data_IF_146943699100
#
_entry.id   IF_146943699100
#
_cell.length_a   1.000
_cell.length_b   1.000
_cell.length_c   1.000
_cell.angle_alpha   90.00
_cell.angle_beta   90.00
_cell.angle_gamma   90.00
#
_symmetry.space_group_name_H-M   'P 1'
#
loop_
_entity.id
_entity.type
_entity.pdbx_description
1 polymer ?
#
# COMPACT_ATOMS: atom_id res chain seq x y z
N UNK A 1 47.67 -7.63 -35.16
CA UNK A 1 48.78 -7.65 -34.66
C UNK A 1 48.97 -6.59 -33.53
N UNK A 2 49.38 -6.77 -32.39
CA UNK A 2 49.69 -6.44 -30.79
C UNK A 2 49.29 -5.29 -30.06
N UNK A 3 48.78 -5.68 -28.97
CA UNK A 3 48.30 -5.08 -27.51
C UNK A 3 49.20 -3.86 -27.53
N UNK A 4 48.35 -3.17 -26.98
CA UNK A 4 49.06 -2.22 -25.95
C UNK A 4 48.25 -2.31 -24.61
N UNK A 5 48.88 -2.98 -23.46
CA UNK A 5 48.17 -2.40 -22.18
C UNK A 5 48.63 -0.87 -21.60
N UNK A 6 47.77 -0.31 -20.60
CA UNK A 6 48.31 0.44 -19.85
C UNK A 6 47.73 0.88 -18.33
N UNK A 7 48.26 -0.20 -17.49
CA UNK A 7 47.96 -0.08 -16.57
C UNK A 7 48.60 1.43 -15.73
N UNK A 8 48.23 2.26 -14.76
CA UNK A 8 48.85 2.74 -13.36
C UNK A 8 47.98 2.79 -12.21
N UNK A 9 49.21 2.19 -11.70
CA UNK A 9 48.90 2.16 -10.07
C UNK A 9 48.89 3.20 -9.34
N UNK A 10 48.08 3.61 -8.15
CA UNK A 10 48.60 3.99 -6.31
C UNK A 10 48.83 5.21 -6.25
N UNK A 11 48.23 5.50 -5.62
CA UNK A 11 48.18 6.75 -4.51
C UNK A 11 47.50 6.52 -3.33
N UNK A 12 47.85 5.45 -2.39
CA UNK A 12 47.81 5.60 -0.85
C UNK A 12 48.45 6.76 -0.02
N UNK A 13 47.25 7.02 0.42
CA UNK A 13 48.04 9.02 2.05
C UNK A 13 47.12 8.06 3.40
N UNK A 14 47.82 7.35 4.32
CA UNK A 14 46.86 7.52 5.44
C UNK A 14 47.50 8.34 6.01
N UNK A 15 46.33 9.19 6.69
CA UNK A 15 46.59 10.30 8.04
C UNK A 15 46.11 9.77 9.08
N UNK A 16 47.09 9.39 10.24
CA UNK A 16 46.82 8.53 11.48
C UNK A 16 47.64 10.37 12.03
N UNK A 17 45.98 10.78 12.72
CA UNK A 17 46.88 11.46 14.17
C UNK A 17 45.43 11.42 15.26
N UNK A 18 45.91 10.33 16.46
CA UNK A 18 45.65 10.12 17.64
C UNK A 18 46.44 11.48 18.58
N UNK A 19 45.46 11.91 19.41
CA UNK A 19 45.86 12.68 20.70
C UNK A 19 44.43 12.54 21.74
N UNK A 20 44.92 11.45 22.90
CA UNK A 20 45.46 11.12 24.55
C UNK A 20 44.69 12.05 25.10
N UNK A 21 44.07 11.88 25.91
CA UNK A 21 43.75 11.83 27.63
C UNK A 21 42.75 12.75 27.75
N UNK A 22 42.22 12.50 29.25
CA UNK A 22 42.66 12.48 30.42
C UNK A 22 41.14 11.51 31.33
N UNK A 23 41.02 10.81 31.18
CA UNK A 23 41.02 10.35 33.40
C UNK A 23 40.07 11.55 34.48
N UNK A 24 39.70 11.04 34.60
CA UNK A 24 39.28 10.83 36.33
C UNK A 24 37.99 10.02 36.71
N UNK A 25 38.50 9.25 37.52
CA UNK A 25 37.34 8.26 38.54
C UNK A 25 36.96 9.03 39.28
N UNK A 26 35.83 8.81 40.23
CA UNK A 26 36.18 8.56 41.63
C UNK A 26 34.72 8.34 41.96
N UNK A 27 34.34 6.99 42.32
CA UNK A 27 34.10 6.26 43.66
C UNK A 27 32.73 6.54 44.36
N UNK A 28 32.30 5.53 44.68
CA UNK A 28 31.15 5.40 45.43
C UNK A 28 31.56 5.08 46.73
N UNK A 29 31.02 5.48 48.23
CA UNK A 29 30.46 4.09 48.84
C UNK A 29 29.66 4.19 49.74
N UNK A 30 28.47 3.10 49.57
CA UNK A 30 27.79 2.58 50.22
C UNK A 30 27.44 2.93 51.57
N UNK A 31 26.53 2.53 52.62
CA UNK A 31 26.06 1.95 54.10
C UNK A 31 25.80 2.94 54.78
N UNK A 32 24.47 3.02 55.18
CA UNK A 32 24.09 1.83 56.32
C UNK A 32 22.63 2.03 56.55
N UNK A 33 22.06 0.85 57.17
CA UNK A 33 21.37 0.83 57.84
C UNK A 33 20.00 1.80 58.86
N UNK A 34 18.94 0.38 58.79
CA UNK A 34 17.85 0.59 59.86
C UNK A 34 18.34 0.72 61.28
N UNK A 35 17.44 0.81 62.34
CA UNK A 35 16.58 0.23 62.91
C UNK A 35 15.53 0.59 63.30
N UNK A 36 14.15 -0.53 63.17
CA UNK A 36 13.63 -0.81 64.59
C UNK A 36 12.32 -0.13 65.70
N UNK A 37 11.16 -0.68 65.26
CA UNK A 37 10.31 -1.19 66.40
C UNK A 37 10.09 0.22 67.56
N UNK A 38 8.46 0.20 67.72
CA UNK A 38 8.04 -0.15 68.80
C UNK A 38 6.53 0.20 69.06
N UNK A 39 5.99 -0.86 68.95
CA UNK A 39 4.39 -0.96 69.88
C UNK A 39 3.39 0.11 69.51
N UNK A 40 1.76 -1.01 69.61
CA UNK A 40 1.01 -0.45 69.87
C UNK A 40 0.47 -0.54 71.36
N UNK A 41 -0.34 -0.01 72.05
CA UNK A 41 -1.61 -0.92 72.07
C UNK A 41 -2.69 -0.45 71.98
N UNK A 42 -3.84 -1.08 71.55
CA UNK A 42 -5.18 -1.19 72.15
C UNK A 42 -6.08 -0.46 73.00
N UNK A 43 -7.31 -0.74 72.54
CA UNK A 43 -8.50 -0.67 73.00
C UNK A 43 -9.62 0.39 72.63
N UNK A 44 -10.50 -0.10 72.09
CA UNK A 44 -11.90 -0.62 72.53
C UNK A 44 -12.97 0.03 71.54
N UNK A 45 -13.56 -0.54 70.91
CA UNK A 45 -15.31 -0.12 71.29
C UNK A 45 -16.45 1.13 71.00
N UNK A 46 -17.18 1.06 70.09
CA UNK A 46 -18.71 1.09 70.66
C UNK A 46 -19.61 1.39 69.57
N UNK A 47 -20.60 0.42 68.86
CA UNK A 47 -21.33 0.61 68.08
C UNK A 47 -22.66 1.56 68.00
N UNK A 48 -22.29 1.94 66.86
CA UNK A 48 -23.96 3.02 66.35
C UNK A 48 -24.46 2.80 65.31
N UNK A 49 -25.41 1.83 64.74
CA UNK A 49 -25.85 1.51 63.39
C UNK A 49 -26.54 3.16 62.74
N UNK A 50 -26.03 3.59 62.02
CA UNK A 50 -26.87 4.05 61.13
C UNK A 50 -26.93 3.66 59.57
N UNK A 51 -28.37 3.28 59.40
CA UNK A 51 -28.06 3.19 57.66
C UNK A 51 -28.03 4.30 56.96
N UNK A 52 -27.05 4.15 55.88
CA UNK A 52 -27.38 5.25 55.15
C UNK A 52 -27.32 4.33 53.46
N UNK A 53 -28.13 4.92 53.09
CA UNK A 53 -28.53 4.57 51.95
C UNK A 53 -27.30 4.17 50.43
N UNK A 54 -27.11 3.04 49.84
CA UNK A 54 -26.10 2.80 48.87
C UNK A 54 -26.84 3.46 47.68
N UNK A 55 -26.44 4.66 47.72
CA UNK A 55 -26.22 5.27 46.66
C UNK A 55 -25.99 4.79 45.27
N UNK A 56 -26.27 3.84 44.47
CA UNK A 56 -25.85 3.32 43.51
C UNK A 56 -25.32 4.30 42.30
N UNK A 57 -23.74 4.44 42.42
CA UNK A 57 -23.58 5.08 41.29
C UNK A 57 -23.56 4.32 39.98
N UNK A 58 -24.39 5.26 39.21
CA UNK A 58 -24.66 4.24 37.85
C UNK A 58 -23.16 4.61 37.54
N UNK A 59 -22.56 3.84 36.91
CA UNK A 59 -21.33 3.70 36.57
C UNK A 59 -22.21 4.30 34.75
N UNK A 60 -21.22 5.34 34.51
CA UNK A 60 -21.94 5.52 33.30
C UNK A 60 -21.51 4.73 31.64
N UNK A 61 -22.33 4.76 30.68
CA UNK A 61 -21.88 3.58 29.99
C UNK A 61 -20.28 3.63 29.61
N UNK A 62 -19.27 2.83 29.60
CA UNK A 62 -18.16 3.04 28.61
C UNK A 62 -18.05 3.50 27.39
N UNK A 63 -17.80 4.35 26.94
CA UNK A 63 -17.90 4.41 25.68
C UNK A 63 -16.82 3.46 24.84
N UNK A 64 -17.57 2.59 24.31
CA UNK A 64 -16.93 1.82 23.55
C UNK A 64 -16.25 2.42 22.30
N UNK A 65 -14.97 2.54 22.73
CA UNK A 65 -13.53 3.24 21.61
C UNK A 65 -14.33 2.78 20.73
N UNK A 66 -14.56 4.20 19.12
CA UNK A 66 -15.08 3.20 17.93
C UNK A 66 -13.67 2.70 17.03
N UNK A 67 -13.96 1.81 16.84
CA UNK A 67 -12.60 1.04 15.75
C UNK A 67 -12.27 2.01 14.40
N UNK A 68 -11.27 2.18 14.55
CA UNK A 68 -10.83 3.37 13.40
C UNK A 68 -9.85 2.20 12.39
N UNK A 69 -10.53 1.98 11.39
CA UNK A 69 -9.74 1.52 10.12
C UNK A 69 -9.32 2.36 9.47
N UNK A 70 -7.71 1.52 9.51
CA UNK A 70 -6.88 1.85 8.62
C UNK A 70 -6.58 1.73 7.23
N UNK A 71 -6.71 2.19 6.61
CA UNK A 71 -7.23 2.07 4.63
C UNK A 71 -5.46 2.11 4.19
N UNK A 72 -4.54 1.14 3.95
CA UNK A 72 -3.33 1.51 3.14
C UNK A 72 -3.48 1.58 1.87
N UNK A 73 -3.16 2.57 0.86
CA UNK A 73 -3.46 1.98 -0.49
C UNK A 73 -1.83 3.09 -1.26
N UNK A 74 -2.15 3.22 -2.58
CA UNK A 74 -1.13 3.75 -3.09
C UNK A 74 -1.24 5.71 -3.51
N UNK A 75 -0.84 6.25 -3.14
CA UNK A 75 -0.91 7.39 -3.17
C UNK A 75 -1.50 7.84 -4.51
N UNK A 76 -1.04 7.32 -5.88
CA UNK A 76 -0.86 7.81 -7.31
C UNK A 76 -1.37 6.76 -7.69
N UNK A 77 -2.57 6.15 -7.99
CA UNK A 77 -2.75 4.88 -8.49
C UNK A 77 -4.46 5.15 -8.85
N UNK A 78 -4.57 6.53 -9.82
CA UNK A 78 -6.19 7.03 -10.18
C UNK A 78 -6.71 5.89 -11.22
N UNK A 79 -8.09 5.35 -11.53
CA UNK A 79 -9.12 5.87 -10.13
C UNK A 79 -9.12 4.96 -9.19
N UNK A 80 -8.28 4.06 -8.53
CA UNK A 80 -8.90 3.20 -7.52
C UNK A 80 -8.30 4.11 -6.47
N UNK A 81 -7.21 4.91 -5.74
CA UNK A 81 -7.06 5.39 -4.96
C UNK A 81 -5.96 6.71 -5.58
N UNK A 82 -5.63 7.80 -5.01
CA UNK A 82 -5.14 8.63 -5.09
C UNK A 82 -5.25 9.88 -4.08
N UNK A 83 -4.06 10.91 -4.08
CA UNK A 83 -4.11 12.10 -3.50
C UNK A 83 -4.19 13.31 -4.68
N UNK A 84 -5.39 14.48 -4.37
CA UNK A 84 -5.36 15.29 -5.63
C UNK A 84 -4.13 16.14 -5.12
N UNK A 85 -4.43 17.07 -5.92
CA UNK A 85 -3.97 18.67 -5.87
C UNK A 85 -3.91 19.49 -5.06
N UNK A 86 -4.86 19.09 -3.89
CA UNK A 86 -5.46 20.07 -3.14
C UNK A 86 -4.81 19.19 -1.79
N UNK A 87 -4.52 17.15 -2.30
CA UNK A 87 -3.85 16.95 -0.43
C UNK A 87 -5.21 16.19 -0.11
N UNK A 88 -6.58 16.17 -1.33
CA UNK A 88 -7.78 15.50 -0.99
C UNK A 88 -7.77 13.79 -1.29
N UNK A 89 -7.78 12.43 -0.55
CA UNK A 89 -7.93 11.41 -0.91
C UNK A 89 -8.90 11.07 -1.83
N UNK A 90 -8.80 10.29 -2.98
CA UNK A 90 -10.29 9.99 -4.03
C UNK A 90 -9.87 8.50 -4.68
N UNK A 91 -10.87 8.51 -5.57
CA UNK A 91 -10.80 7.19 -5.67
C UNK A 91 -11.89 6.30 -5.46
N UNK A 92 -12.34 5.33 -6.69
CA UNK A 92 -13.05 4.57 -5.90
C UNK A 92 -12.49 2.84 -5.05
N UNK A 93 -11.59 2.75 -4.55
CA UNK A 93 -10.75 2.05 -3.37
C UNK A 93 -11.37 2.57 -2.23
N UNK A 94 -11.35 4.35 -2.11
CA UNK A 94 -11.37 5.12 -1.02
C UNK A 94 -12.30 5.24 -0.94
N UNK A 95 -13.32 5.40 -1.52
CA UNK A 95 -15.22 5.63 -1.15
C UNK A 95 -15.76 4.46 -1.04
N UNK A 96 -15.18 2.80 -1.69
CA UNK A 96 -15.71 2.13 -1.34
C UNK A 96 -15.44 1.70 0.50
N UNK A 97 -14.18 1.77 0.86
CA UNK A 97 -13.40 1.52 2.45
C UNK A 97 -14.23 3.05 3.06
N UNK A 98 -14.68 3.79 2.44
CA UNK A 98 -15.45 4.45 3.57
C UNK A 98 -17.02 4.24 3.68
N UNK A 99 -17.47 3.97 2.25
CA UNK A 99 -18.79 2.84 2.77
C UNK A 99 -19.12 1.66 3.38
N UNK A 100 -17.71 1.05 3.58
CA UNK A 100 -18.02 -0.35 4.57
C UNK A 100 -17.21 0.18 6.15
N UNK A 101 -16.48 1.23 6.12
CA UNK A 101 -16.64 2.08 7.57
C UNK A 101 -17.99 2.65 8.41
N UNK A 102 -19.11 3.50 6.52
CA UNK A 102 -20.30 3.79 7.18
C UNK A 102 -21.03 2.80 7.50
N UNK A 103 -21.19 1.15 7.11
CA UNK A 103 -21.67 0.41 7.22
C UNK A 103 -21.61 0.05 8.69
N UNK A 104 -20.59 0.06 9.38
CA UNK A 104 -20.29 -0.45 10.63
C UNK A 104 -20.44 0.53 11.49
N UNK A 105 -20.06 1.96 11.00
CA UNK A 105 -20.13 3.17 11.96
C UNK A 105 -18.47 3.04 12.81
N UNK A 106 -17.47 3.09 11.54
CA UNK A 106 -16.39 2.81 12.03
C UNK A 106 -15.62 4.40 11.85
N UNK A 107 -14.81 4.66 12.57
CA UNK A 107 -13.47 5.64 11.71
C UNK A 107 -12.91 5.36 10.70
N UNK A 108 -12.77 6.34 9.64
CA UNK A 108 -12.14 6.12 8.43
C UNK A 108 -10.75 6.82 8.59
N UNK A 109 -9.72 5.94 8.68
CA UNK A 109 -8.03 6.39 8.58
C UNK A 109 -7.63 6.31 7.25
N UNK A 110 -7.04 7.06 6.33
CA UNK A 110 -6.51 7.02 5.19
C UNK A 110 -4.55 6.77 5.56
N UNK A 111 -3.91 6.11 4.80
CA UNK A 111 -2.85 5.72 5.35
C UNK A 111 -2.56 5.56 3.48
N UNK A 112 -1.97 6.91 2.84
CA UNK A 112 -1.27 6.58 1.94
C UNK A 112 0.09 6.23 1.72
N UNK A 113 0.70 5.59 1.15
CA UNK A 113 2.24 5.16 0.79
C UNK A 113 2.86 5.07 -0.88
N UNK A 114 3.65 5.39 -0.98
CA UNK A 114 4.78 4.43 -2.26
C UNK A 114 4.19 3.28 -2.11
N UNK A 115 4.00 2.85 -3.49
CA UNK A 115 3.64 1.75 -3.70
C UNK A 115 4.35 0.33 -3.13
N UNK A 116 5.72 0.83 -3.61
CA UNK A 116 6.52 -0.41 -2.99
C UNK A 116 6.93 -0.67 -1.78
N UNK A 117 6.63 0.39 -1.12
CA UNK A 117 6.43 -0.01 0.60
C UNK A 117 5.11 -0.88 1.43
N UNK A 118 4.47 -1.11 0.00
CA UNK A 118 2.90 -1.68 0.76
C UNK A 118 3.40 -2.59 1.95
N UNK A 119 4.29 -3.48 1.72
CA UNK A 119 4.45 -4.70 2.76
C UNK A 119 5.03 -4.04 4.07
N UNK A 120 5.82 -3.67 3.70
CA UNK A 120 6.28 -2.96 5.05
C UNK A 120 5.32 -2.23 5.93
N UNK A 121 4.19 -1.21 5.30
CA UNK A 121 3.41 -0.47 6.21
C UNK A 121 2.62 -1.54 6.82
N UNK A 122 2.21 -2.50 5.69
CA UNK A 122 1.43 -3.57 6.55
C UNK A 122 1.66 -4.57 7.20
N UNK A 123 2.80 -4.87 7.33
CA UNK A 123 4.24 -5.89 8.63
C UNK A 123 4.05 -4.47 9.78
N UNK A 124 4.06 -3.28 9.16
CA UNK A 124 4.06 -2.97 10.50
C UNK A 124 3.33 -2.27 11.21
N UNK A 125 1.83 -2.55 11.16
CA UNK A 125 0.76 -2.21 11.15
C UNK A 125 0.47 -0.62 11.01
N UNK A 126 1.04 -0.16 10.27
CA UNK A 126 0.35 1.34 10.04
C UNK A 126 -0.66 1.43 9.38
N UNK A 127 -1.25 0.06 8.66
CA UNK A 127 -2.41 0.39 8.31
C UNK A 127 -2.75 -0.96 8.16
N UNK A 128 -4.34 -1.48 8.24
CA UNK A 128 -5.08 -2.65 8.40
C UNK A 128 -5.13 -3.76 7.46
N UNK A 129 -5.12 -2.52 6.12
CA UNK A 129 -5.22 -3.58 4.60
C UNK A 129 -4.26 -2.78 3.51
N UNK A 130 -4.06 -3.39 2.57
CA UNK A 130 -3.75 -2.82 1.19
C UNK A 130 -4.87 -2.84 0.26
N UNK A 131 -5.25 -1.80 0.00
CA UNK A 131 -6.59 -1.95 -0.82
C UNK A 131 -6.45 -0.99 -1.72
N UNK A 132 -6.10 -1.47 -2.84
CA UNK A 132 -5.81 0.42 -4.16
C UNK A 132 -5.35 -1.06 -5.60
N UNK A 133 -6.35 -1.37 -6.11
CA UNK A 133 -6.13 -2.14 -7.16
C UNK A 133 -5.11 -3.29 -6.89
N UNK A 134 -5.07 -3.99 -5.55
CA UNK A 134 -4.35 -5.32 -5.29
C UNK A 134 -4.43 -6.06 -6.44
N UNK A 135 -3.69 -6.99 -7.10
CA UNK A 135 -3.33 -8.17 -7.36
C UNK A 135 -3.21 -9.08 -6.55
N UNK A 136 -4.34 -10.30 -6.90
CA UNK A 136 -3.96 -11.68 -6.33
C UNK A 136 -3.43 -12.53 -7.15
N UNK A 137 -3.18 -12.16 -8.06
CA UNK A 137 -3.06 -13.91 -9.11
C UNK A 137 -1.38 -13.31 -9.25
N UNK A 138 -0.44 -14.40 -8.81
CA UNK A 138 0.44 -14.92 -8.03
C UNK A 138 1.33 -14.11 -6.72
N UNK A 139 0.49 -13.94 -5.88
CA UNK A 139 0.67 -13.58 -4.90
C UNK A 139 -0.51 -13.83 -3.89
N UNK A 140 -1.11 -15.55 -3.90
CA UNK A 140 -2.08 -16.35 -3.52
C UNK A 140 -2.04 -16.33 -2.02
N UNK A 141 -0.50 -16.73 -1.85
CA UNK A 141 -0.02 -17.29 -0.76
C UNK A 141 0.68 -16.22 0.24
N UNK A 142 1.17 -15.00 -0.12
CA UNK A 142 1.48 -13.89 0.31
C UNK A 142 0.71 -13.13 1.78
N UNK A 143 -1.12 -12.78 1.36
CA UNK A 143 -2.17 -12.40 2.14
C UNK A 143 -2.82 -13.54 2.24
N UNK A 144 -3.53 -12.73 3.15
CA UNK A 144 -5.51 -13.00 3.46
C UNK A 144 -5.81 -12.21 2.22
N UNK A 145 -7.06 -12.26 1.83
CA UNK A 145 -7.39 -11.75 0.51
C UNK A 145 -8.77 -11.87 0.82
N UNK A 146 -9.16 -10.13 0.50
CA UNK A 146 -11.27 -10.50 0.69
C UNK A 146 -11.18 -11.35 -0.36
N UNK A 147 -12.51 -11.52 -1.02
CA UNK A 147 -13.51 -11.80 -2.21
C UNK A 147 -12.69 -10.52 -3.43
N UNK A 148 -12.10 -10.80 -4.71
CA UNK A 148 -12.26 -10.03 -6.07
C UNK A 148 -13.51 -9.31 -6.07
N UNK A 149 -12.80 -8.02 -6.05
CA UNK A 149 -13.93 -6.69 -6.38
C UNK A 149 -13.99 -6.42 -7.53
N UNK A 150 -12.74 -6.85 -8.27
CA UNK A 150 -12.75 -6.05 -9.53
C UNK A 150 -11.88 -6.86 -10.73
N UNK A 151 -11.88 -7.01 -12.18
CA UNK A 151 -11.34 -7.45 -12.90
C UNK A 151 -10.17 -6.65 -13.76
N UNK A 152 -8.97 -6.79 -13.97
CA UNK A 152 -8.65 -6.01 -14.60
C UNK A 152 -7.37 -7.05 -15.72
N UNK A 153 -6.74 -6.37 -16.87
CA UNK A 153 -5.92 -6.37 -17.69
C UNK A 153 -4.77 -5.94 -17.99
N UNK A 154 -3.63 -5.92 -17.76
CA UNK A 154 -2.43 -5.56 -18.15
C UNK A 154 -2.12 -5.51 -19.86
N UNK A 155 -1.81 -4.03 -20.68
CA UNK A 155 -1.49 -3.82 -21.31
C UNK A 155 -0.44 -3.27 -21.67
N UNK A 156 -0.30 -2.92 -22.89
CA UNK A 156 0.80 -2.07 -23.31
C UNK A 156 0.15 -0.87 -23.77
N UNK A 157 0.42 0.38 -23.38
CA UNK A 157 0.03 2.14 -24.07
C UNK A 157 1.44 2.63 -24.50
N UNK A 158 0.35 3.16 -25.86
CA UNK A 158 1.70 3.91 -26.69
C UNK A 158 0.95 5.28 -27.29
N UNK A 159 1.92 5.79 -27.83
CA UNK A 159 1.71 6.54 -29.12
C UNK A 159 0.80 6.22 -30.31
N UNK A 160 -0.11 6.34 -30.83
CA UNK A 160 -0.70 6.38 -31.81
C UNK A 160 0.15 6.37 -33.02
N UNK A 161 1.36 7.73 -32.87
CA UNK A 161 2.05 7.51 -34.68
C UNK A 161 3.09 7.15 -34.13
N UNK A 162 3.17 6.11 -33.10
CA UNK A 162 4.81 5.45 -32.39
C UNK A 162 5.06 4.26 -33.24
N UNK A 163 4.39 3.69 -34.38
CA UNK A 163 4.28 2.92 -34.92
C UNK A 163 4.29 1.74 -34.05
N UNK A 164 4.24 1.16 -33.12
CA UNK A 164 4.18 -0.01 -32.56
C UNK A 164 2.77 -0.39 -32.92
N UNK A 165 2.52 -1.40 -33.37
CA UNK A 165 0.89 -2.05 -33.57
C UNK A 165 0.82 -3.47 -32.57
N UNK A 166 1.90 -4.23 -32.45
CA UNK A 166 2.01 -5.26 -31.91
C UNK A 166 3.02 -5.47 -30.51
N UNK A 167 3.61 -6.29 -29.54
CA UNK A 167 4.21 -6.91 -28.99
C UNK A 167 5.91 -6.79 -29.52
N UNK A 168 5.63 -7.52 -30.58
CA UNK A 168 6.50 -7.50 -31.60
C UNK A 168 7.60 -6.62 -31.66
N UNK A 169 6.62 -5.52 -31.79
CA UNK A 169 7.38 -4.15 -32.53
C UNK A 169 8.03 -3.43 -31.18
N UNK A 170 7.75 -3.70 -29.82
CA UNK A 170 8.79 -3.58 -28.76
C UNK A 170 10.06 -3.93 -28.56
N UNK A 171 10.83 -4.51 -29.51
CA UNK A 171 12.04 -4.54 -29.73
C UNK A 171 12.95 -3.64 -29.84
N UNK A 172 13.87 -3.71 -28.90
CA UNK A 172 14.63 -2.44 -28.93
C UNK A 172 14.11 -0.88 -28.45
N UNK A 173 12.89 -1.28 -27.81
CA UNK A 173 12.37 0.34 -27.66
C UNK A 173 12.30 0.56 -26.02
N UNK A 174 12.37 1.34 -25.45
CA UNK A 174 12.17 1.64 -23.81
C UNK A 174 10.86 1.49 -23.81
N UNK A 175 10.38 1.20 -22.20
CA UNK A 175 9.33 0.68 -22.10
C UNK A 175 9.19 0.77 -20.69
N UNK A 176 8.21 1.68 -20.34
CA UNK A 176 7.83 1.82 -18.84
C UNK A 176 7.10 1.05 -18.04
N UNK A 177 7.44 0.84 -16.66
CA UNK A 177 6.16 0.20 -15.76
C UNK A 177 6.42 0.79 -14.26
N UNK A 178 5.43 0.72 -13.61
CA UNK A 178 5.39 1.07 -11.93
C UNK A 178 6.39 0.00 -11.49
N UNK A 179 6.79 0.14 -10.69
CA UNK A 179 7.38 -0.85 -9.45
C UNK A 179 6.53 -1.33 -8.48
N UNK A 180 6.99 -2.92 -8.40
CA UNK A 180 6.39 -3.20 -7.51
C UNK A 180 4.80 -3.47 -7.49
N UNK A 181 4.64 -3.64 -9.26
CA UNK A 181 3.09 -4.11 -9.55
C UNK A 181 2.96 -5.38 -10.45
N UNK A 182 1.54 -5.42 -11.05
CA UNK A 182 1.78 -7.27 -11.45
C UNK A 182 2.45 -7.16 -12.81
N UNK A 183 2.47 -6.03 -13.81
CA UNK A 183 3.11 -5.52 -14.58
C UNK A 183 4.53 -5.85 -14.53
N UNK A 184 4.97 -5.02 -13.89
CA UNK A 184 6.68 -5.42 -13.50
C UNK A 184 6.72 -7.24 -13.29
N UNK A 185 5.88 -7.66 -12.58
CA UNK A 185 6.15 -8.82 -12.04
C UNK A 185 6.49 -9.64 -13.33
N UNK A 186 5.18 -9.56 -13.89
CA UNK A 186 4.62 -10.36 -14.99
C UNK A 186 6.01 -10.33 -16.14
N UNK A 187 6.35 -8.64 -16.20
CA UNK A 187 7.69 -8.90 -17.33
C UNK A 187 9.29 -9.49 -16.82
N UNK A 188 9.25 -9.53 -15.19
CA UNK A 188 10.29 -10.30 -15.12
C UNK A 188 10.06 -11.53 -14.67
N UNK A 189 9.30 -12.58 -14.83
CA UNK A 189 8.47 -13.49 -14.83
C UNK A 189 9.09 -14.51 -15.80
N UNK A 190 9.66 -15.73 -15.88
CA UNK A 190 10.29 -16.39 -16.61
C UNK A 190 8.64 -16.96 -17.50
N UNK A 191 7.66 -17.85 -16.42
CA UNK A 191 6.66 -18.34 -17.03
C UNK A 191 5.74 -17.14 -17.51
N UNK A 192 6.11 -15.73 -17.73
CA UNK A 192 5.05 -14.29 -17.29
C UNK A 192 5.72 -13.97 -18.97
N UNK A 193 6.24 -13.14 -19.02
CA UNK A 193 6.55 -12.19 -20.07
C UNK A 193 7.93 -11.14 -20.24
N UNK A 194 8.87 -12.50 -19.37
CA UNK A 194 10.08 -12.00 -19.49
C UNK A 194 10.83 -12.36 -20.54
N UNK A 195 10.54 -12.98 -21.49
CA UNK A 195 10.92 -13.72 -23.07
C UNK A 195 10.64 -12.39 -23.69
N UNK A 196 9.53 -11.79 -23.58
CA UNK A 196 9.26 -10.36 -24.32
C UNK A 196 9.91 -9.22 -23.52
N UNK A 197 10.31 -9.33 -22.20
CA UNK A 197 11.12 -8.16 -21.92
C UNK A 197 12.63 -8.21 -21.90
N UNK A 198 12.80 -9.13 -22.46
CA UNK A 198 14.47 -9.42 -22.92
C UNK A 198 14.70 -8.74 -24.69
N UNK A 199 13.48 -8.62 -25.38
CA UNK A 199 13.68 -7.97 -26.66
C UNK A 199 13.57 -6.56 -26.26
N UNK A 200 13.16 -5.61 -25.66
CA UNK A 200 12.98 -4.59 -24.90
C UNK A 200 14.83 -3.54 -25.17
N UNK A 201 14.39 -2.28 -25.63
CA UNK A 201 16.00 -2.01 -25.87
C UNK A 201 16.46 -1.37 -24.15
N UNK A 202 15.49 -0.85 -23.22
CA UNK A 202 15.40 -0.76 -21.88
C UNK A 202 14.17 -0.61 -21.52
N UNK A 203 14.19 -1.82 -19.72
CA UNK A 203 12.47 -1.83 -19.42
C UNK A 203 13.06 -0.47 -18.04
N UNK A 204 12.38 0.82 -18.44
CA UNK A 204 12.46 1.80 -17.28
C UNK A 204 11.24 1.50 -15.60
N UNK A 205 11.92 1.88 -14.90
CA UNK A 205 10.65 1.01 -13.82
C UNK A 205 10.73 2.70 -13.00
N UNK A 206 9.60 3.55 -12.94
CA UNK A 206 8.96 4.59 -12.14
C UNK A 206 8.37 4.06 -10.89
N UNK A 207 8.48 5.09 -10.04
CA UNK A 207 7.39 5.40 -8.93
C UNK A 207 6.37 4.88 -8.75
N UNK A 208 5.63 5.90 -9.82
CA UNK A 208 3.99 6.60 -10.32
C UNK A 208 4.06 5.81 -11.91
N UNK A 209 2.60 5.17 -12.36
CA UNK A 209 2.64 5.54 -13.33
C UNK A 209 1.99 6.89 -14.08
N UNK A 210 1.95 8.16 -13.20
CA UNK A 210 1.50 9.40 -13.45
C UNK A 210 3.37 9.54 -14.30
N UNK A 211 4.70 9.46 -12.95
CA UNK A 211 5.14 10.17 -13.61
C UNK A 211 6.11 9.51 -15.14
N UNK A 212 5.58 7.82 -15.35
CA UNK A 212 5.75 7.26 -16.78
C UNK A 212 5.24 7.76 -17.95
N UNK A 213 3.96 8.15 -17.64
CA UNK A 213 2.96 8.64 -18.79
C UNK A 213 3.81 10.38 -18.95
N UNK A 214 3.79 10.47 -18.08
CA UNK A 214 4.54 12.20 -18.45
C UNK A 214 5.69 11.92 -19.45
N UNK A 215 6.65 11.21 -18.94
CA UNK A 215 7.68 10.55 -19.99
C UNK A 215 7.62 9.81 -21.18
N UNK A 216 6.46 9.26 -21.23
CA UNK A 216 5.87 8.96 -22.40
C UNK A 216 5.26 10.28 -23.25
N UNK A 217 4.91 10.83 -22.55
CA UNK A 217 4.30 12.28 -23.43
C UNK A 217 5.41 13.04 -24.34
N UNK A 218 6.93 13.16 -23.38
CA UNK A 218 8.05 13.95 -23.57
C UNK A 218 8.80 12.65 -24.85
N UNK A 219 8.55 11.90 -24.92
CA UNK A 219 8.87 10.41 -25.93
C UNK A 219 10.36 10.54 -25.42
N UNK A 220 10.66 10.33 -23.28
CA UNK A 220 11.77 9.43 -23.27
C UNK A 220 11.82 8.28 -22.82
N UNK A 221 10.60 7.62 -23.51
CA UNK A 221 9.97 6.49 -23.60
C UNK A 221 9.22 5.95 -24.44
N UNK A 222 8.93 4.64 -25.07
CA UNK A 222 8.10 4.75 -26.09
C UNK A 222 6.79 4.17 -25.96
N UNK A 223 6.90 3.40 -24.84
CA UNK A 223 5.89 2.77 -24.36
C UNK A 223 5.64 2.31 -22.52
N UNK A 224 4.47 1.66 -22.38
CA UNK A 224 4.34 1.67 -21.04
C UNK A 224 3.44 0.22 -20.84
N UNK A 225 3.63 -0.39 -19.90
CA UNK A 225 2.69 -1.40 -19.61
C UNK A 225 2.55 -1.22 -18.05
N UNK A 226 0.98 -1.38 -18.29
CA UNK A 226 0.00 -0.36 -17.37
C UNK A 226 -1.33 -1.12 -17.23
N UNK A 227 -2.29 -1.17 -16.13
CA UNK A 227 -3.25 -1.69 -16.49
C UNK A 227 -4.32 -0.69 -17.19
N UNK A 228 -5.58 -1.67 -17.60
CA UNK A 228 -5.88 -1.34 -18.59
C UNK A 228 -7.21 0.24 -18.36
N UNK A 229 -7.03 -0.22 -16.70
CA UNK A 229 -8.30 0.69 -16.12
C UNK A 229 -7.36 2.30 -15.95
N UNK A 230 -5.93 2.01 -15.10
CA UNK A 230 -5.66 3.42 -14.72
C UNK A 230 -4.89 3.95 -16.20
N UNK A 231 -4.60 2.88 -17.41
CA UNK A 231 -4.07 3.47 -18.20
C UNK A 231 -5.53 4.45 -19.25
N UNK A 232 -6.87 3.86 -18.73
CA UNK A 232 -7.28 4.40 -19.52
C UNK A 232 -7.76 5.64 -19.11
N UNK A 233 -7.73 5.69 -17.52
CA UNK A 233 -8.12 7.23 -16.82
C UNK A 233 -7.08 7.85 -17.15
N UNK A 234 -5.67 7.61 -17.39
CA UNK A 234 -4.43 8.71 -17.43
C UNK A 234 -4.70 9.42 -19.12
N UNK A 235 -5.00 8.02 -19.88
CA UNK A 235 -5.59 9.13 -21.59
C UNK A 235 -6.53 10.08 -21.57
N UNK A 236 -7.59 9.92 -20.51
CA UNK A 236 -8.70 10.67 -20.65
C UNK A 236 -8.63 12.02 -20.77
N UNK A 237 -9.09 12.09 -22.03
CA UNK A 237 -8.68 13.76 -23.09
C UNK A 237 -7.52 13.45 -23.83
N UNK A 238 -7.06 12.49 -23.69
CA UNK A 238 -5.70 12.43 -24.24
C UNK A 238 -5.99 11.46 -25.98
N UNK A 239 -5.95 12.06 -26.62
CA UNK A 239 -6.78 11.39 -27.95
C UNK A 239 -5.33 10.81 -28.68
N UNK A 240 -4.33 11.47 -28.32
CA UNK A 240 -2.74 10.64 -29.35
C UNK A 240 -2.25 9.29 -28.58
N UNK A 241 -2.89 8.45 -27.48
CA UNK A 241 -2.52 7.03 -27.12
C UNK A 241 -3.65 6.36 -27.43
N UNK A 242 -3.28 5.18 -27.18
CA UNK A 242 -4.29 3.71 -27.43
C UNK A 242 -3.11 1.97 -26.64
N UNK A 243 -4.13 1.27 -26.85
CA UNK A 243 -2.86 0.28 -26.00
C UNK A 243 -3.39 -0.29 -27.41
N UNK A 244 -2.40 -1.32 -27.17
CA UNK A 244 -1.96 -2.94 -28.10
C UNK A 244 -3.52 -3.50 -27.82
N UNK A 245 -3.39 -4.31 -28.74
CA UNK A 245 -4.75 -5.46 -28.56
C UNK A 245 -4.39 -6.56 -28.32
N UNK A 246 -2.91 -6.66 -27.97
CA UNK A 246 -2.22 -7.93 -27.41
C UNK A 246 -2.69 -7.65 -25.96
N UNK A 247 -2.97 -8.78 -24.73
CA UNK A 247 -2.09 -8.48 -23.53
C UNK A 247 -1.37 -9.42 -23.36
N UNK A 248 -0.96 -8.77 -21.76
CA UNK A 248 0.04 -9.30 -21.23
C UNK A 248 -0.38 -10.07 -20.19
N UNK A 249 -1.56 -10.01 -19.60
CA UNK A 249 -2.35 -10.49 -18.97
C UNK A 249 -3.47 -10.17 -17.91
N UNK A 250 -4.24 -11.30 -17.65
CA UNK A 250 -5.55 -10.23 -16.80
C UNK A 250 -5.67 -11.06 -15.37
N UNK A 251 -6.05 -10.55 -14.21
CA UNK A 251 -6.04 -10.54 -13.47
C UNK A 251 -6.90 -10.35 -12.25
N UNK A 252 -6.81 -10.36 -11.27
CA UNK A 252 -8.10 -9.86 -10.43
C UNK A 252 -7.71 -8.96 -8.95
N UNK A 253 -8.34 -8.01 -8.53
CA UNK A 253 -7.92 -7.09 -7.66
C UNK A 253 -9.24 -7.89 -6.13
N UNK A 254 -8.43 -7.46 -5.51
CA UNK A 254 -8.78 -7.98 -4.02
C UNK A 254 -8.33 -7.14 -2.80
N UNK A 255 -8.51 -7.63 -1.82
CA UNK A 255 -8.23 -6.26 -0.46
C UNK A 255 -7.27 -7.37 0.17
N UNK A 256 -5.74 -6.69 0.61
CA UNK A 256 -4.81 -7.67 0.78
C UNK A 256 -4.99 -7.72 2.46
N UNK A 257 -4.51 -8.42 3.32
CA UNK A 257 -4.53 -8.59 4.79
C UNK A 257 -3.37 -9.36 5.46
N UNK A 258 -3.20 -8.85 6.33
CA UNK A 258 -2.00 -9.77 6.90
C UNK A 258 -2.46 -11.24 7.28
N UNK A 259 -1.81 -12.33 7.54
CA UNK A 259 -2.31 -14.15 7.46
C UNK A 259 -3.04 -14.19 8.34
N UNK A 260 -3.26 -13.55 9.27
CA UNK A 260 -4.03 -13.48 10.76
C UNK A 260 -5.11 -12.72 10.70
N UNK A 261 -5.23 -11.92 9.86
CA UNK A 261 -6.80 -10.98 10.28
C UNK A 261 -8.00 -11.29 9.86
N UNK A 262 -8.17 -12.76 10.03
CA UNK A 262 -9.16 -13.13 9.59
C UNK A 262 -10.15 -12.44 9.98
N UNK A 263 -10.42 -12.03 10.98
CA UNK A 263 -12.29 -11.30 11.81
C UNK A 263 -12.32 -10.37 10.53
N UNK A 264 -11.47 -9.27 10.23
CA UNK A 264 -10.73 -7.99 9.76
C UNK A 264 -11.80 -8.51 8.50
N UNK A 265 -10.81 -9.52 7.87
CA UNK A 265 -11.24 -9.91 6.29
C UNK A 265 -12.85 -10.40 6.41
N UNK A 266 -13.49 -10.87 7.29
CA UNK A 266 -14.58 -11.91 7.37
C UNK A 266 -15.43 -10.38 7.11
N UNK A 267 -15.14 -9.44 8.24
CA UNK A 267 -16.33 -8.11 8.47
C UNK A 267 -16.05 -7.98 7.09
N UNK A 268 -14.95 -7.12 6.65
CA UNK A 268 -14.89 -6.38 4.98
C UNK A 268 -16.00 -7.22 4.19
N UNK A 269 -15.60 -8.40 3.98
CA UNK A 269 -16.33 -9.35 2.76
C UNK A 269 -17.46 -8.78 3.22
N UNK A 270 -18.01 -9.20 4.46
CA UNK A 270 -19.47 -9.00 4.73
C UNK A 270 -20.61 -7.68 4.16
N UNK A 271 -19.68 -7.05 4.56
CA UNK A 271 -19.84 -5.44 4.28
C UNK A 271 -19.89 -5.27 3.21
N UNK A 272 -19.12 -5.85 1.57
CA UNK A 272 -18.94 -6.07 0.30
C UNK A 272 -20.29 -6.75 -0.32
N UNK A 273 -20.79 -7.73 0.81
CA UNK A 273 -21.98 -8.34 0.32
C UNK A 273 -23.01 -7.49 0.79
N UNK A 274 -23.10 -6.47 1.58
CA UNK A 274 -24.13 -5.39 1.87
C UNK A 274 -24.40 -4.74 1.18
N UNK A 275 -23.01 -3.79 0.82
CA UNK A 275 -23.34 -2.69 -0.07
C UNK A 275 -23.32 -3.29 -2.04
N UNK A 276 -23.25 -4.42 -1.83
CA UNK A 276 -23.26 -4.86 -3.60
C UNK A 276 -25.31 -5.08 -3.09
N UNK A 277 -25.66 -5.73 -2.46
CA UNK A 277 -27.12 -5.83 -1.79
C UNK A 277 -27.93 -4.74 -1.85
N UNK A 278 -27.33 -3.39 -1.27
CA UNK A 278 -27.97 -2.07 -0.94
C UNK A 278 -27.88 -1.17 -2.43
N UNK A 279 -27.01 -1.59 -3.43
CA UNK A 279 -26.79 -0.84 -4.48
C UNK A 279 -25.41 0.34 -4.15
N UNK A 280 -24.79 0.32 -3.50
CA UNK A 280 -23.92 1.19 -2.90
C UNK A 280 -22.95 1.15 -3.94
N UNK A 281 -22.31 -0.43 -3.82
CA UNK A 281 -20.89 -0.69 -4.53
C UNK A 281 -21.21 -0.16 -6.36
N UNK A 282 -22.71 -0.46 -6.76
CA UNK A 282 -23.26 -0.04 -7.82
C UNK A 282 -22.90 1.56 -8.51
N UNK A 283 -23.10 2.17 -7.46
CA UNK A 283 -23.68 3.58 -7.06
C UNK A 283 -22.02 4.31 -7.08
N UNK A 284 -21.35 3.39 -6.65
CA UNK A 284 -19.82 4.51 -6.47
C UNK A 284 -19.36 3.98 -7.53
N UNK A 285 -19.20 2.81 -8.16
CA UNK A 285 -18.85 2.23 -9.27
C UNK A 285 -18.92 3.20 -10.61
N UNK A 286 -20.32 3.84 -11.04
CA UNK A 286 -21.13 4.74 -11.54
C UNK A 286 -20.32 5.93 -11.88
N UNK A 287 -19.77 6.01 -10.93
CA UNK A 287 -18.92 7.53 -10.68
C UNK A 287 -17.70 7.19 -11.30
N UNK A 288 -17.09 6.33 -11.73
CA UNK A 288 -15.96 5.55 -12.42
C UNK A 288 -15.72 4.71 -13.83
N UNK A 289 -16.46 5.56 -14.95
CA UNK A 289 -16.73 5.12 -16.16
C UNK A 289 -15.61 3.72 -16.73
N UNK A 290 -13.98 4.44 -16.18
CA UNK A 290 -12.90 3.64 -16.73
C UNK A 290 -12.43 2.24 -15.84
N UNK A 291 -13.67 2.09 -14.93
CA UNK A 291 -13.75 0.47 -13.88
C UNK A 291 -14.57 -0.12 -14.30
N UNK A 292 -16.04 0.72 -14.66
CA UNK A 292 -17.40 -0.10 -14.47
C UNK A 292 -17.75 -0.84 -14.56
N UNK A 293 -16.98 -1.40 -15.95
CA UNK A 293 -17.29 -2.76 -16.87
C UNK A 293 -16.39 -3.93 -16.42
N UNK A 294 -15.66 -3.53 -15.38
CA UNK A 294 -14.36 -4.84 -14.56
C UNK A 294 -15.22 -5.22 -13.13
N UNK A 295 -16.01 -4.39 -12.88
CA UNK A 295 -16.75 -4.59 -11.34
C UNK A 295 -16.91 -5.72 -11.71
N UNK A 296 -16.78 -6.53 -9.95
CA UNK A 296 -17.23 -8.08 -10.73
C UNK A 296 -18.43 -8.58 -9.38
N UNK A 297 -18.38 -8.07 -8.41
CA UNK A 297 -19.30 -8.48 -7.32
C UNK A 297 -20.54 -8.77 -7.19
N UNK A 298 -20.93 -8.11 -8.26
CA UNK A 298 -22.40 -8.14 -8.74
C UNK A 298 -22.78 -8.85 -9.79
N UNK A 299 -21.83 -9.37 -9.98
CA UNK A 299 -21.85 -10.68 -11.45
C UNK A 299 -21.89 -11.62 -11.08
#
# INVERSE_FOLDING_TARGET
MKKVYLALAAGMVIGVAALTGCSSESSAPATTAAPAATEAPTEAATEAATEAATEAAAEAPAEEETFVFKHGFDLDYPPYSYIDDNGQTGGFDVELAQAVCDYYGWEYEAVPFNWDAKDAELNAGSCDCIWSGFTVNGREDDYLWSKAYSDNTQLIMVKKDSGIETLADLEGKAVGVQTSTSAYDLLNDEEGQAALCSTFGSLEVYETYTIAFNDLKAGAIDAIAIDVTSGTFLMSGEEDYEFLDEELGSEQYAIGFRKGDTELCDKINAALDALVADGTYDAIGKKYPEIYDFLCLNK
#
